data_IF_478979680737
#
_entry.id   IF_478979680737
#
_cell.length_a   1.000
_cell.length_b   1.000
_cell.length_c   1.000
_cell.angle_alpha   90.00
_cell.angle_beta   90.00
_cell.angle_gamma   90.00
#
_symmetry.space_group_name_H-M   'P 1'
#
loop_
_entity.id
_entity.type
_entity.pdbx_description
1 polymer ?
#
# COMPACT_ATOMS: atom_id res chain seq x y z
N UNK A 1 -7.07 -14.74 14.10
CA UNK A 1 -6.37 -14.12 14.98
C UNK A 1 -6.54 -12.77 14.88
N UNK A 2 -6.81 -12.08 16.50
CA UNK A 2 -7.58 -11.00 17.01
C UNK A 2 -6.45 -9.72 16.21
N UNK A 3 -5.28 -9.42 16.84
CA UNK A 3 -4.46 -8.47 15.95
C UNK A 3 -2.73 -9.23 16.48
N UNK A 4 -2.47 -9.07 15.16
CA UNK A 4 -0.48 -9.07 15.69
C UNK A 4 0.30 -8.50 15.13
N UNK A 5 -0.40 -7.41 14.92
CA UNK A 5 0.48 -5.91 14.91
C UNK A 5 0.22 -5.48 16.67
N UNK A 6 0.65 -4.19 17.40
CA UNK A 6 0.96 -3.53 18.15
C UNK A 6 -0.71 -2.92 18.32
N UNK A 7 -1.03 -2.63 19.64
CA UNK A 7 -2.34 -2.21 20.08
C UNK A 7 -2.55 -0.84 19.46
N UNK A 8 -3.53 -0.78 19.05
CA UNK A 8 -4.20 0.77 18.89
C UNK A 8 -6.07 0.74 19.44
N UNK A 9 -6.03 2.01 19.57
CA UNK A 9 -7.17 2.12 20.47
C UNK A 9 -7.45 1.46 21.53
N UNK A 10 -6.41 1.33 22.00
CA UNK A 10 -6.70 0.05 23.66
C UNK A 10 -7.12 0.00 23.89
N UNK A 11 -8.13 -1.08 24.22
CA UNK A 11 -9.51 -1.01 24.75
C UNK A 11 -9.40 -2.13 25.93
N UNK A 12 -9.83 -1.91 27.37
CA UNK A 12 -10.75 -3.60 28.14
C UNK A 12 -11.90 -3.94 27.82
N UNK A 13 -12.04 -5.42 27.81
CA UNK A 13 -13.48 -5.93 27.72
C UNK A 13 -13.73 -5.56 28.92
N UNK A 14 -14.97 -5.54 29.08
CA UNK A 14 -15.68 -6.07 30.25
C UNK A 14 -16.70 -7.29 30.31
N UNK A 15 -16.80 -8.20 31.10
CA UNK A 15 -15.74 -7.75 32.66
C UNK A 15 -14.44 -8.30 32.72
N UNK A 16 -13.86 -9.06 32.15
CA UNK A 16 -12.92 -9.94 32.24
C UNK A 16 -11.69 -8.99 31.97
N UNK A 17 -11.66 -7.83 31.55
CA UNK A 17 -10.62 -6.62 31.98
C UNK A 17 -9.78 -7.20 30.84
N UNK A 18 -9.79 -8.01 29.65
CA UNK A 18 -8.53 -8.72 28.74
C UNK A 18 -8.49 -7.45 27.61
N UNK A 19 -7.30 -6.97 27.33
CA UNK A 19 -7.16 -5.95 26.31
C UNK A 19 -6.69 -6.39 25.04
N UNK A 20 -7.37 -5.55 24.42
CA UNK A 20 -7.14 -5.51 22.30
C UNK A 20 -7.11 -3.73 21.75
N UNK A 21 -6.80 -4.41 20.64
CA UNK A 21 -7.64 -3.09 19.82
C UNK A 21 -8.76 -3.33 20.04
N UNK A 22 -9.55 -1.76 20.08
CA UNK A 22 -11.04 -1.68 19.88
C UNK A 22 -11.43 -2.37 18.48
N UNK A 23 -10.71 -1.40 17.60
CA UNK A 23 -11.54 -2.68 16.08
C UNK A 23 -11.23 -3.97 16.22
N UNK A 24 -10.33 -5.02 16.78
CA UNK A 24 -10.40 -6.06 16.95
C UNK A 24 -11.41 -6.69 17.87
N UNK A 25 -11.81 -6.11 19.16
CA UNK A 25 -12.61 -6.75 20.04
C UNK A 25 -14.11 -6.78 19.23
N UNK A 26 -14.50 -5.61 18.87
CA UNK A 26 -15.75 -5.94 18.26
C UNK A 26 -16.21 -6.46 17.24
N UNK A 27 -15.29 -7.17 16.97
CA UNK A 27 -15.80 -8.36 16.15
C UNK A 27 -16.14 -10.11 16.21
N UNK A 28 -16.08 -9.71 18.10
CA UNK A 28 -16.55 -10.83 18.50
C UNK A 28 -17.91 -10.79 19.74
N UNK A 29 -18.58 -11.79 20.22
CA UNK A 29 -19.68 -11.36 20.99
C UNK A 29 -18.99 -11.91 22.12
N UNK A 30 -17.76 -13.03 22.54
CA UNK A 30 -17.09 -13.37 23.40
C UNK A 30 -16.09 -12.66 23.72
N UNK A 31 -15.32 -13.19 24.58
CA UNK A 31 -13.72 -12.83 24.98
C UNK A 31 -12.63 -13.68 24.11
N UNK A 32 -12.35 -13.44 23.27
CA UNK A 32 -11.43 -14.07 22.30
C UNK A 32 -10.43 -15.15 23.54
N UNK A 33 -9.73 -14.46 24.68
CA UNK A 33 -8.88 -15.10 25.59
C UNK A 33 -9.64 -15.79 26.91
N UNK A 34 -10.69 -15.31 26.86
CA UNK A 34 -11.61 -16.65 28.05
C UNK A 34 -12.93 -16.57 28.30
N UNK A 35 -13.32 -16.59 26.93
CA UNK A 35 -14.85 -16.52 26.26
C UNK A 35 -15.75 -15.79 27.37
N UNK A 36 -15.44 -15.31 28.02
CA UNK A 36 -16.81 -14.45 29.05
C UNK A 36 -17.47 -13.68 27.93
N UNK A 37 -17.97 -13.63 28.13
CA UNK A 37 -19.56 -12.64 27.35
C UNK A 37 -19.26 -11.03 27.52
N UNK A 38 -18.75 -10.34 26.07
CA UNK A 38 -18.40 -9.04 26.19
C UNK A 38 -19.84 -8.24 26.14
N UNK A 39 -19.90 -7.43 27.77
CA UNK A 39 -21.08 -6.80 28.10
C UNK A 39 -20.98 -5.19 27.64
N UNK A 40 -19.33 -5.15 27.59
CA UNK A 40 -18.92 -3.58 27.00
C UNK A 40 -17.40 -3.61 27.13
N UNK A 41 -16.89 -2.79 25.94
CA UNK A 41 -15.90 -2.19 25.54
C UNK A 41 -15.36 -0.72 26.10
N UNK A 42 -14.05 -0.97 27.09
CA UNK A 42 -14.06 0.63 27.88
C UNK A 42 -12.46 1.22 27.53
N UNK A 43 -11.93 2.03 27.11
CA UNK A 43 -10.61 2.68 26.51
C UNK A 43 -9.54 2.27 27.43
N UNK A 44 -8.55 2.01 27.51
CA UNK A 44 -7.53 1.89 28.05
C UNK A 44 -6.19 2.81 27.61
N UNK A 45 -6.39 4.08 28.30
CA UNK A 45 -5.65 4.96 28.18
C UNK A 45 -3.90 4.80 28.49
N UNK A 46 -3.82 4.35 29.56
CA UNK A 46 -2.73 3.41 30.75
C UNK A 46 -1.54 2.79 29.26
N UNK A 47 -2.51 2.31 29.00
CA UNK A 47 -1.99 0.84 27.93
C UNK A 47 -1.95 2.09 26.21
N UNK A 48 -3.02 2.53 25.92
CA UNK A 48 -2.56 3.18 24.40
C UNK A 48 -1.42 3.71 24.86
N UNK A 49 -0.87 4.66 26.15
CA UNK A 49 0.15 5.77 26.35
C UNK A 49 1.50 5.12 26.49
N UNK A 50 1.39 3.80 26.72
CA UNK A 50 2.79 2.77 26.98
C UNK A 50 3.01 2.11 25.25
N UNK A 51 1.97 1.69 24.88
CA UNK A 51 2.53 2.02 23.38
C UNK A 51 2.35 3.19 22.61
N UNK A 52 2.42 4.25 22.71
CA UNK A 52 2.24 5.72 22.18
C UNK A 52 4.12 5.55 22.69
N UNK A 53 4.62 5.76 23.82
CA UNK A 53 5.66 6.13 24.34
C UNK A 53 6.80 4.71 23.57
N UNK A 54 6.18 3.61 23.41
CA UNK A 54 7.43 2.18 22.86
C UNK A 54 7.18 3.17 21.39
N UNK A 55 6.14 3.61 20.49
CA UNK A 55 6.38 3.80 19.15
C UNK A 55 7.20 5.16 19.08
N UNK A 56 7.44 5.76 19.81
CA UNK A 56 8.00 7.30 20.10
C UNK A 56 9.36 6.58 20.19
N UNK A 57 9.78 5.75 21.33
CA UNK A 57 10.95 5.06 21.63
C UNK A 57 11.80 4.81 20.64
N UNK A 58 11.04 4.20 18.70
CA UNK A 58 12.01 3.83 17.99
C UNK A 58 12.35 5.55 17.04
N UNK A 59 11.71 6.25 17.06
CA UNK A 59 12.08 7.75 16.80
C UNK A 59 13.44 8.07 17.26
N UNK A 60 13.97 8.19 18.63
CA UNK A 60 14.89 8.28 19.33
C UNK A 60 15.73 7.23 19.05
N UNK A 61 15.96 6.29 18.24
CA UNK A 61 17.06 5.28 18.37
C UNK A 61 17.97 5.66 16.96
N UNK A 62 17.59 6.65 16.20
CA UNK A 62 18.54 7.36 15.73
C UNK A 62 19.58 8.12 16.43
N UNK A 63 20.59 7.50 17.09
CA UNK A 63 21.56 7.76 18.08
C UNK A 63 22.39 7.03 17.01
N UNK A 64 23.74 8.05 16.77
CA UNK A 64 24.55 8.35 16.68
C UNK A 64 25.70 6.73 16.54
N UNK A 65 26.14 6.43 15.19
CA UNK A 65 27.39 6.14 15.05
C UNK A 65 28.33 7.03 16.22
N UNK A 66 28.88 7.04 17.28
CA UNK A 66 29.72 7.63 17.89
C UNK A 66 30.51 6.32 18.61
N UNK A 67 31.80 6.30 17.75
CA UNK A 67 32.92 5.36 18.02
C UNK A 67 33.32 6.43 19.77
N UNK A 68 33.02 5.41 20.36
CA UNK A 68 33.06 5.48 21.96
C UNK A 68 33.07 4.30 23.19
N UNK A 69 33.96 3.86 23.08
CA UNK A 69 34.16 3.04 24.67
C UNK A 69 33.55 3.66 25.71
N UNK A 70 32.73 3.22 26.57
CA UNK A 70 32.63 3.81 27.91
C UNK A 70 31.84 2.57 28.38
N UNK A 71 32.74 1.68 28.97
CA UNK A 71 31.49 1.09 30.10
C UNK A 71 31.38 1.66 31.39
N UNK A 72 29.59 1.63 31.88
CA UNK A 72 29.07 2.21 32.70
C UNK A 72 28.29 0.98 33.78
N UNK A 73 29.16 0.47 35.11
CA UNK A 73 28.64 -0.21 36.04
C UNK A 73 27.52 -0.02 36.66
N UNK A 74 26.35 -0.64 37.30
CA UNK A 74 25.37 -0.34 38.42
C UNK A 74 23.87 -0.31 38.42
N UNK A 75 23.29 -1.40 37.99
CA UNK A 75 21.97 -1.62 38.97
C UNK A 75 20.47 -1.42 38.46
N UNK A 76 20.33 -2.80 38.45
CA UNK A 76 18.25 -3.08 38.31
C UNK A 76 18.04 -2.51 37.33
N UNK A 77 17.34 -3.62 36.36
CA UNK A 77 16.31 -3.60 35.01
C UNK A 77 16.10 -2.53 34.42
N UNK A 78 17.27 -2.22 33.58
CA UNK A 78 17.27 -1.90 32.22
C UNK A 78 17.37 -2.50 31.47
N UNK A 79 16.49 -2.99 31.10
CA UNK A 79 15.81 -4.16 29.47
C UNK A 79 16.48 -3.08 28.66
N UNK A 80 18.15 -3.09 28.54
CA UNK A 80 18.54 -3.04 27.23
C UNK A 80 18.30 -3.22 26.03
N UNK A 81 17.47 -2.73 24.82
CA UNK A 81 17.31 -3.03 23.67
C UNK A 81 18.11 -3.07 22.84
N UNK A 82 19.26 -3.67 23.22
CA UNK A 82 20.13 -4.23 22.26
C UNK A 82 19.33 -4.86 20.98
N UNK A 83 19.70 -4.63 19.82
CA UNK A 83 19.42 -5.04 18.73
C UNK A 83 18.13 -5.27 18.49
N UNK A 84 17.62 -4.18 17.81
CA UNK A 84 15.92 -3.90 16.92
C UNK A 84 16.73 -2.79 16.50
N UNK A 85 17.38 -1.91 15.73
CA UNK A 85 17.43 -0.75 15.11
C UNK A 85 16.93 -1.13 13.91
N UNK A 86 15.67 -0.90 13.62
CA UNK A 86 15.12 -0.41 12.60
C UNK A 86 14.53 0.83 12.91
N UNK A 87 14.82 1.68 11.08
CA UNK A 87 14.41 3.01 11.82
C UNK A 87 12.61 2.85 11.61
N UNK A 88 12.55 3.86 12.64
CA UNK A 88 11.00 4.14 12.90
C UNK A 88 10.07 4.30 11.45
N UNK A 89 10.30 4.64 10.28
CA UNK A 89 9.92 4.53 9.13
C UNK A 89 9.21 2.60 8.96
N UNK A 90 10.56 1.93 8.63
CA UNK A 90 10.27 0.64 8.44
C UNK A 90 9.72 -0.10 9.43
N UNK A 91 10.00 0.42 10.84
CA UNK A 91 9.09 0.10 12.09
C UNK A 91 7.81 -0.06 11.60
N UNK A 92 6.98 1.25 11.31
CA UNK A 92 5.88 1.53 11.25
C UNK A 92 5.08 1.05 10.38
N UNK A 93 5.49 0.80 9.30
CA UNK A 93 5.11 0.13 7.78
C UNK A 93 5.07 -1.52 8.06
N UNK A 94 5.81 -2.08 8.69
CA UNK A 94 5.71 -3.32 8.86
C UNK A 94 4.97 -3.08 10.25
N UNK A 95 4.06 -2.83 10.94
CA UNK A 95 3.29 -2.65 11.85
C UNK A 95 1.61 -2.49 11.54
N UNK A 96 1.94 -1.35 10.48
CA UNK A 96 0.78 -1.47 9.25
C UNK A 96 0.26 -2.52 8.21
N UNK A 97 1.26 -2.93 7.85
CA UNK A 97 1.10 -4.09 7.00
C UNK A 97 0.62 -5.46 8.08
N UNK A 98 1.05 -5.24 8.88
CA UNK A 98 0.26 -6.47 10.05
C UNK A 98 -1.49 -5.80 10.57
N UNK A 99 -0.95 -5.02 10.72
CA UNK A 99 -2.68 -4.70 10.82
C UNK A 99 -3.49 -4.39 9.96
N UNK A 100 -3.04 -4.03 8.44
CA UNK A 100 -3.74 -4.72 7.43
C UNK A 100 -4.37 -5.56 7.23
N UNK A 101 -3.74 -6.89 7.24
CA UNK A 101 -3.69 -7.77 7.15
C UNK A 101 -4.47 -8.85 8.09
N UNK A 102 -4.93 -7.98 9.57
CA UNK A 102 -5.81 -8.52 10.38
C UNK A 102 -6.66 -7.56 10.25
N UNK A 103 -7.38 -7.30 9.18
CA UNK A 103 -8.38 -5.88 8.68
C UNK A 103 -8.52 -5.28 10.16
N UNK A 104 -7.45 -4.70 10.34
CA UNK A 104 -7.75 -3.43 11.58
C UNK A 104 -7.19 -2.44 10.94
N UNK A 105 -7.87 -1.80 9.84
CA UNK A 105 -7.68 -0.96 8.98
C UNK A 105 -7.52 0.69 9.65
N UNK A 106 -7.80 1.07 10.70
CA UNK A 106 -7.51 2.22 11.56
C UNK A 106 -6.04 1.92 12.05
N UNK A 107 -6.05 1.40 12.31
CA UNK A 107 -4.61 0.69 12.77
C UNK A 107 -3.17 0.74 12.01
N UNK A 108 -3.46 0.43 10.82
CA UNK A 108 -2.81 0.50 9.48
C UNK A 108 -2.81 1.87 9.17
N UNK A 109 -3.58 2.70 8.53
CA UNK A 109 -3.67 4.25 8.23
C UNK A 109 -3.19 4.61 9.46
N UNK A 110 -3.13 4.82 10.84
CA UNK A 110 -2.36 5.44 12.09
C UNK A 110 -1.37 5.66 12.10
N UNK A 111 -0.53 4.17 11.63
CA UNK A 111 0.74 3.82 11.63
C UNK A 111 1.83 4.67 10.28
N UNK A 112 0.58 4.64 9.16
CA UNK A 112 1.21 4.95 7.57
C UNK A 112 1.20 6.49 7.62
N UNK A 113 -0.01 7.07 8.91
CA UNK A 113 0.19 8.58 8.57
C UNK A 113 1.59 9.22 9.56
N UNK A 114 1.48 8.31 10.66
CA UNK A 114 3.00 8.51 11.37
C UNK A 114 4.21 8.78 10.85
N UNK A 115 4.33 7.52 10.05
CA UNK A 115 5.18 7.18 8.90
C UNK A 115 5.64 8.57 7.70
N UNK A 116 4.27 8.80 6.98
CA UNK A 116 4.64 9.57 6.37
C UNK A 116 4.60 11.24 6.75
N UNK A 117 4.58 11.73 8.07
CA UNK A 117 4.38 12.64 8.53
C UNK A 117 5.95 12.97 9.00
N UNK A 118 6.68 11.59 9.99
CA UNK A 118 8.03 11.50 9.86
C UNK A 118 8.17 12.04 8.69
N UNK A 119 8.71 11.45 7.51
CA UNK A 119 9.52 11.40 6.29
C UNK A 119 9.13 13.03 5.54
N UNK A 120 7.93 13.20 5.65
CA UNK A 120 7.39 14.90 5.30
C UNK A 120 8.61 15.95 6.68
N UNK A 121 8.74 15.46 7.46
CA UNK A 121 9.35 16.58 8.46
C UNK A 121 10.90 16.08 8.00
N UNK A 122 11.56 15.21 7.77
CA UNK A 122 12.75 15.39 7.35
C UNK A 122 13.17 16.08 5.84
N UNK A 123 12.17 15.46 4.69
CA UNK A 123 12.11 16.18 3.78
C UNK A 123 12.09 18.52 3.36
N UNK A 124 11.52 18.79 4.26
CA UNK A 124 11.66 19.84 4.82
C UNK A 124 13.01 20.13 5.22
N UNK A 125 13.68 19.59 6.27
CA UNK A 125 15.21 19.56 6.23
C UNK A 125 16.24 19.25 5.57
N UNK A 126 15.79 18.43 4.58
CA UNK A 126 16.94 17.88 3.26
C UNK A 126 15.83 18.02 1.83
N UNK A 127 15.93 18.87 1.57
CA UNK A 127 16.04 19.41 -0.19
C UNK A 127 16.58 18.58 -0.91
N UNK A 128 15.25 18.14 -2.12
CA UNK A 128 16.29 17.17 -2.84
C UNK A 128 16.41 15.33 -2.64
N UNK A 129 15.98 15.09 -1.70
CA UNK A 129 16.65 12.89 -1.09
C UNK A 129 15.35 12.49 -1.79
N UNK A 130 15.99 11.84 -3.09
CA UNK A 130 15.04 10.82 -3.93
C UNK A 130 14.48 9.51 -3.34
N UNK A 131 15.51 9.46 -2.78
CA UNK A 131 15.04 7.94 -1.64
C UNK A 131 13.84 8.61 -0.58
N UNK A 132 13.89 9.56 -0.40
CA UNK A 132 12.39 9.82 0.99
C UNK A 132 11.36 10.52 -0.45
N UNK A 133 11.16 10.84 -1.17
CA UNK A 133 10.52 11.19 -1.95
C UNK A 133 9.46 9.79 -2.71
N UNK A 134 10.53 8.80 -2.44
CA UNK A 134 10.41 7.15 -3.11
C UNK A 134 9.23 6.69 -1.93
N UNK A 135 9.80 6.66 -0.81
CA UNK A 135 9.22 6.07 0.37
C UNK A 135 8.03 6.62 0.95
N UNK A 136 7.89 8.20 0.81
CA UNK A 136 6.77 8.70 1.20
C UNK A 136 5.44 8.47 -0.35
N UNK A 137 6.24 8.23 -1.50
CA UNK A 137 4.86 7.95 -2.44
C UNK A 137 4.37 6.68 -2.53
N UNK A 138 5.60 5.50 -1.62
CA UNK A 138 5.03 4.48 -1.57
C UNK A 138 3.92 4.31 0.01
N UNK A 139 4.35 5.11 1.17
CA UNK A 139 3.56 5.18 2.09
C UNK A 139 2.45 5.98 2.01
N UNK A 140 2.13 6.88 0.83
CA UNK A 140 1.08 7.29 0.42
C UNK A 140 0.30 6.57 -0.17
N UNK A 141 0.59 5.41 -1.15
CA UNK A 141 -0.32 4.86 -1.93
C UNK A 141 -0.82 3.90 -0.74
N UNK A 142 -0.15 3.32 0.08
CA UNK A 142 -0.93 2.48 1.35
C UNK A 142 -1.70 3.08 2.32
N UNK A 143 -1.83 4.42 2.24
CA UNK A 143 -2.86 5.49 3.05
C UNK A 143 -3.86 5.30 2.36
N UNK A 144 -3.67 5.56 1.09
CA UNK A 144 -4.59 5.48 -0.09
C UNK A 144 -5.68 4.20 0.13
N UNK A 145 -4.74 2.89 -0.01
CA UNK A 145 -5.22 1.57 0.29
C UNK A 145 -6.34 1.54 1.33
N UNK A 146 -5.57 2.13 2.72
CA UNK A 146 -6.30 2.21 3.78
C UNK A 146 -7.72 2.95 3.79
N UNK A 147 -7.79 3.97 3.18
CA UNK A 147 -9.29 4.98 2.88
C UNK A 147 -9.90 4.16 1.83
N UNK A 148 -9.57 3.34 1.06
CA UNK A 148 -10.59 3.27 -0.02
C UNK A 148 -11.09 1.16 0.89
N UNK A 149 -10.20 0.84 1.31
CA UNK A 149 -11.08 -0.08 2.60
C UNK A 149 -11.72 0.30 3.39
N UNK A 150 -11.74 1.47 3.99
CA UNK A 150 -12.53 1.99 4.97
C UNK A 150 -13.92 2.62 4.43
N UNK A 151 -13.95 2.79 3.03
CA UNK A 151 -15.35 3.67 1.94
C UNK A 151 -15.10 5.06 1.73
N UNK A 152 -13.87 5.90 2.12
CA UNK A 152 -13.09 7.12 1.73
C UNK A 152 -12.65 7.04 0.66
N UNK A 153 -13.41 6.97 -0.57
CA UNK A 153 -12.78 7.28 -1.94
C UNK A 153 -12.47 8.60 -1.94
N UNK A 154 -13.03 9.69 -1.46
CA UNK A 154 -12.32 11.02 -1.65
C UNK A 154 -10.56 11.03 -0.51
N UNK A 155 -10.48 10.80 0.25
CA UNK A 155 -9.14 10.84 1.26
C UNK A 155 -8.27 9.97 0.25
N UNK A 156 -8.72 8.49 -0.35
CA UNK A 156 -7.95 7.61 -1.08
C UNK A 156 -7.59 8.39 -2.37
N UNK A 157 -7.88 8.53 -3.35
CA UNK A 157 -8.00 9.94 -4.27
C UNK A 157 -6.82 10.66 -4.00
N UNK A 158 -7.09 11.10 -3.11
CA UNK A 158 -5.98 12.57 -2.33
C UNK A 158 -4.85 11.78 -2.42
N UNK A 159 -4.73 10.92 -1.63
CA UNK A 159 -3.51 10.26 -1.14
C UNK A 159 -3.26 9.55 -2.21
N UNK A 160 -3.46 8.96 -3.17
CA UNK A 160 -2.97 8.41 -4.61
C UNK A 160 -2.55 9.43 -5.60
N UNK A 161 -3.47 10.74 -5.41
CA UNK A 161 -2.51 11.74 -6.59
C UNK A 161 -1.22 12.25 -5.52
N UNK A 162 -1.51 12.63 -4.01
CA UNK A 162 -0.02 12.88 -3.41
C UNK A 162 1.44 11.96 -3.89
N UNK A 163 0.64 10.56 -3.95
CA UNK A 163 1.51 9.79 -4.47
C UNK A 163 2.46 9.77 -5.84
N UNK A 164 1.37 10.23 -6.47
CA UNK A 164 1.70 9.86 -7.91
C UNK A 164 2.84 11.17 -8.37
N UNK A 165 2.01 12.23 -7.53
CA UNK A 165 3.11 13.51 -7.64
C UNK A 165 4.39 13.37 -7.38
N UNK A 166 4.70 13.08 -6.03
CA UNK A 166 5.79 12.57 -5.77
C UNK A 166 6.86 11.47 -6.22
N UNK A 167 5.99 10.70 -7.09
CA UNK A 167 7.30 9.10 -7.63
C UNK A 167 7.05 9.88 -9.06
N UNK A 168 6.52 11.05 -9.64
CA UNK A 168 6.31 11.20 -11.22
C UNK A 168 7.74 12.23 -11.21
N UNK A 169 8.03 12.95 -10.33
CA UNK A 169 9.58 13.76 -10.42
C UNK A 169 10.89 12.61 -10.14
N UNK A 170 10.35 11.76 -9.80
CA UNK A 170 11.85 10.62 -9.94
C UNK A 170 12.23 10.01 -10.85
N UNK A 171 13.22 9.58 -11.43
CA UNK A 171 14.01 9.00 -12.72
C UNK A 171 13.06 7.54 -12.65
N UNK A 172 12.55 7.07 -13.98
CA UNK A 172 11.66 6.08 -14.08
C UNK A 172 12.61 4.89 -14.52
N UNK A 173 13.54 4.57 -13.76
CA UNK A 173 14.62 3.59 -13.58
C UNK A 173 14.71 2.77 -13.28
N UNK A 174 13.97 2.98 -11.77
CA UNK A 174 13.77 1.60 -11.46
C UNK A 174 12.09 1.01 -11.48
N UNK A 175 12.20 -0.29 -11.48
CA UNK A 175 10.84 -0.86 -12.24
C UNK A 175 9.89 -0.87 -10.91
N UNK A 176 10.53 -0.86 -9.66
CA UNK A 176 9.38 -0.83 -8.73
C UNK A 176 8.80 0.66 -8.27
N UNK A 177 9.64 1.77 -8.66
CA UNK A 177 8.87 2.61 -9.07
C UNK A 177 7.78 3.17 -9.98
N UNK A 178 8.05 2.59 -11.24
CA UNK A 178 7.32 2.62 -12.62
C UNK A 178 6.14 1.71 -11.92
N UNK A 179 6.37 0.73 -11.46
CA UNK A 179 5.10 -0.12 -10.89
C UNK A 179 4.16 0.65 -9.85
N UNK A 180 4.77 1.43 -8.56
CA UNK A 180 3.92 2.11 -7.95
C UNK A 180 3.13 2.81 -8.10
N UNK A 181 3.84 4.26 -8.83
CA UNK A 181 3.37 5.17 -9.56
C UNK A 181 2.07 4.51 -10.69
N UNK A 182 2.11 3.60 -11.26
CA UNK A 182 1.37 3.29 -12.59
C UNK A 182 0.14 2.53 -11.70
N UNK A 183 0.62 1.96 -10.43
CA UNK A 183 -0.99 1.34 -9.71
C UNK A 183 -1.46 2.68 -8.70
N UNK A 184 -0.81 3.48 -8.48
CA UNK A 184 -1.36 4.64 -8.04
C UNK A 184 -2.73 4.97 -9.04
N UNK A 185 -1.84 5.06 -10.24
CA UNK A 185 -2.69 6.14 -11.17
C UNK A 185 -3.74 5.27 -11.60
N UNK A 186 -3.65 3.80 -11.71
CA UNK A 186 -4.96 2.85 -11.50
C UNK A 186 -5.83 2.68 -10.59
N UNK A 187 -5.59 3.07 -9.76
CA UNK A 187 -6.60 3.05 -8.54
C UNK A 187 -7.34 4.74 -8.04
N UNK A 188 -6.74 5.80 -8.70
CA UNK A 188 -7.55 7.03 -8.78
C UNK A 188 -8.62 6.67 -10.08
N UNK A 189 -7.88 5.84 -11.24
CA UNK A 189 -8.93 5.16 -12.53
C UNK A 189 -10.09 4.66 -12.08
N UNK A 190 -9.39 3.47 -11.24
CA UNK A 190 -10.53 2.27 -10.69
C UNK A 190 -11.80 3.47 -10.17
N UNK A 191 -11.22 4.21 -9.09
CA UNK A 191 -12.45 4.89 -8.10
C UNK A 191 -13.58 5.91 -8.68
N UNK A 192 -12.91 6.37 -10.13
CA UNK A 192 -13.44 7.59 -11.09
C UNK A 192 -14.36 6.76 -11.83
N UNK A 193 -14.04 5.28 -12.51
CA UNK A 193 -15.11 4.63 -13.08
C UNK A 193 -15.97 4.19 -12.13
N UNK A 194 -16.23 3.67 -10.55
CA UNK A 194 -16.73 2.94 -10.04
C UNK A 194 -18.15 5.13 -9.78
N UNK A 195 -17.67 6.03 -10.06
CA UNK A 195 -18.24 7.18 -9.72
C UNK A 195 -18.75 7.72 -10.69
N UNK A 196 -18.76 6.73 -11.60
CA UNK A 196 -19.17 7.12 -13.09
C UNK A 196 -18.55 7.94 -13.68
N UNK A 197 -17.52 8.75 -13.22
CA UNK A 197 -16.61 10.03 -14.11
C UNK A 197 -15.27 9.17 -15.12
N UNK A 198 -16.37 8.49 -16.07
CA UNK A 198 -15.34 7.36 -17.19
C UNK A 198 -14.73 8.79 -17.79
N UNK A 199 -14.63 10.22 -17.83
CA UNK A 199 -13.64 10.41 -18.68
C UNK A 199 -12.30 10.85 -17.78
N UNK A 200 -12.60 10.96 -16.64
CA UNK A 200 -11.53 10.93 -15.54
C UNK A 200 -10.44 9.60 -15.19
N UNK A 201 -11.97 8.78 -15.09
CA UNK A 201 -10.77 7.41 -14.96
C UNK A 201 -10.29 6.72 -16.60
N UNK A 202 -10.64 7.29 -17.48
CA UNK A 202 -9.75 7.19 -18.80
C UNK A 202 -8.54 8.02 -18.83
N UNK A 203 -8.45 8.81 -18.32
CA UNK A 203 -7.61 10.33 -18.11
C UNK A 203 -6.24 9.40 -17.09
N UNK A 204 -6.63 8.79 -16.27
CA UNK A 204 -6.11 7.86 -15.41
C UNK A 204 -5.41 6.99 -15.61
N UNK A 205 -6.24 6.03 -16.64
CA UNK A 205 -5.54 5.16 -17.06
C UNK A 205 -5.00 4.97 -18.38
N UNK A 206 -5.20 6.13 -18.91
CA UNK A 206 -3.89 6.27 -19.96
C UNK A 206 -2.45 7.04 -19.93
N UNK A 207 -2.60 7.75 -18.47
CA UNK A 207 -1.63 7.81 -17.79
C UNK A 207 -0.65 6.77 -17.51
N UNK A 208 -1.55 5.23 -16.66
CA UNK A 208 -0.57 4.86 -15.90
C UNK A 208 -0.31 3.88 -17.27
N UNK A 209 -1.20 3.89 -18.49
CA UNK A 209 -0.40 3.16 -19.63
C UNK A 209 1.10 3.36 -20.11
N UNK A 210 0.62 4.79 -20.30
CA UNK A 210 1.98 6.25 -20.68
C UNK A 210 3.16 5.95 -19.57
N UNK A 211 3.13 5.61 -18.46
CA UNK A 211 4.33 5.13 -17.71
C UNK A 211 5.06 3.53 -17.90
N UNK A 212 4.09 2.89 -18.10
CA UNK A 212 4.44 1.59 -18.04
C UNK A 212 5.07 1.44 -20.01
N UNK A 213 4.41 1.94 -20.60
CA UNK A 213 4.83 1.92 -21.65
C UNK A 213 6.43 2.45 -22.31
N UNK A 214 6.63 3.78 -21.26
CA UNK A 214 7.86 4.46 -21.65
C UNK A 214 9.46 3.24 -20.38
N UNK A 215 8.29 2.88 -19.68
CA UNK A 215 9.45 2.05 -19.04
C UNK A 215 9.84 0.91 -19.70
N UNK A 216 9.03 0.18 -20.58
CA UNK A 216 9.54 -1.08 -21.06
C UNK A 216 10.20 -1.21 -22.20
N UNK A 217 10.10 0.28 -23.02
CA UNK A 217 11.26 0.99 -24.03
C UNK A 217 12.27 0.80 -23.35
N UNK A 218 12.21 1.80 -22.61
CA UNK A 218 14.00 2.16 -21.70
C UNK A 218 14.41 1.07 -21.16
N UNK A 219 13.95 -0.10 -20.27
CA UNK A 219 14.90 -1.67 -20.05
C UNK A 219 14.66 -3.03 -20.30
N UNK A 220 14.82 -3.25 -21.62
CA UNK A 220 14.25 -4.23 -22.19
C UNK A 220 12.97 -5.15 -21.67
N UNK A 221 12.08 -5.38 -22.40
CA UNK A 221 10.73 -5.22 -21.16
C UNK A 221 10.89 -6.90 -20.90
N UNK A 222 11.03 -6.72 -19.52
CA UNK A 222 10.62 -7.70 -19.16
C UNK A 222 9.18 -8.82 -19.03
N UNK A 223 9.29 -9.76 -18.78
CA UNK A 223 8.03 -10.68 -18.88
C UNK A 223 6.91 -9.65 -18.50
N UNK A 224 7.15 -9.73 -16.83
CA UNK A 224 6.00 -8.95 -16.02
C UNK A 224 5.51 -8.14 -16.43
N UNK A 225 6.68 -7.19 -17.04
CA UNK A 225 6.12 -5.70 -17.65
C UNK A 225 5.03 -5.99 -18.50
N UNK A 226 5.41 -6.71 -19.82
CA UNK A 226 4.32 -6.79 -20.69
C UNK A 226 3.08 -7.36 -20.43
N UNK A 227 3.06 -8.03 -19.72
CA UNK A 227 1.66 -8.38 -18.78
C UNK A 227 1.08 -6.86 -18.38
N UNK A 228 1.67 -6.45 -17.46
CA UNK A 228 1.36 -5.16 -17.00
C UNK A 228 0.41 -4.11 -18.01
N UNK A 229 1.60 -3.85 -19.05
CA UNK A 229 0.75 -3.50 -20.03
C UNK A 229 -0.45 -3.36 -21.01
N UNK A 230 -0.27 -4.99 -21.17
CA UNK A 230 -1.73 -5.45 -21.51
C UNK A 230 -2.47 -5.37 -20.91
N UNK A 231 -2.51 -5.42 -19.52
CA UNK A 231 -3.67 -4.99 -18.60
C UNK A 231 -4.07 -3.41 -18.01
N UNK A 232 -3.19 -2.63 -18.46
CA UNK A 232 -3.30 -1.21 -18.68
C UNK A 232 -4.16 -0.71 -20.13
N UNK A 233 -3.42 -1.78 -20.88
CA UNK A 233 -4.26 -1.20 -22.12
C UNK A 233 -6.07 -1.70 -22.48
N UNK A 234 -6.04 -3.34 -21.71
CA UNK A 234 -7.02 -3.59 -21.19
C UNK A 234 -8.39 -2.90 -20.42
N UNK A 235 -7.69 -1.88 -19.40
CA UNK A 235 -8.31 -0.88 -18.72
C UNK A 235 -8.82 0.36 -19.69
N UNK A 236 -8.18 0.96 -19.80
CA UNK A 236 -8.19 1.76 -21.14
C UNK A 236 -9.16 2.10 -22.08
N UNK A 237 -9.34 0.47 -22.97
CA UNK A 237 -10.40 -0.14 -23.87
C UNK A 237 -11.58 -0.22 -22.92
N UNK A 238 -11.58 -1.00 -22.24
CA UNK A 238 -12.59 -0.90 -20.97
C UNK A 238 -13.32 0.03 -21.39
N UNK A 239 -13.35 1.34 -20.23
CA UNK A 239 -13.64 2.75 -20.42
C UNK A 239 -14.12 3.24 -21.69
N UNK A 240 -13.24 3.05 -23.20
CA UNK A 240 -13.38 3.99 -24.17
C UNK A 240 -14.97 3.10 -24.60
N UNK A 241 -14.91 1.22 -24.37
CA UNK A 241 -16.31 1.22 -24.36
C UNK A 241 -17.33 1.84 -23.65
N UNK A 242 -16.97 1.77 -22.67
CA UNK A 242 -18.51 1.90 -21.73
C UNK A 242 -18.49 3.70 -22.18
N UNK A 243 -17.29 4.60 -22.91
CA UNK A 243 -17.87 5.74 -23.63
C UNK A 243 -18.66 5.93 -24.68
N UNK A 244 -18.62 4.53 -25.33
CA UNK A 244 -19.22 4.59 -26.64
C UNK A 244 -18.45 4.21 -27.60
N UNK A 245 -16.98 4.58 -27.22
CA UNK A 245 -15.91 4.34 -28.66
C UNK A 245 -15.54 3.01 -28.79
N UNK A 246 -16.72 2.18 -29.52
CA UNK A 246 -16.77 0.40 -29.75
C UNK A 246 -15.39 0.60 -30.73
N UNK A 247 -15.12 1.29 -31.32
CA UNK A 247 -13.77 1.05 -32.58
C UNK A 247 -12.24 0.74 -31.42
N UNK A 248 -12.37 2.18 -30.78
CA UNK A 248 -11.44 1.98 -30.26
C UNK A 248 -11.08 1.52 -29.14
N UNK A 249 -12.18 0.95 -28.24
CA UNK A 249 -11.98 -0.09 -27.43
C UNK A 249 -11.79 -1.73 -28.11
N UNK A 250 -12.38 -2.04 -28.57
CA UNK A 250 -11.73 -3.17 -30.02
C UNK A 250 -10.09 -2.63 -30.31
N UNK A 251 -9.83 -2.12 -31.11
CA UNK A 251 -8.40 -2.08 -31.08
C UNK A 251 -7.82 -1.98 -29.76
N UNK A 252 -7.58 -1.41 -28.79
CA UNK A 252 -6.81 -1.34 -27.70
C UNK A 252 -6.93 -3.12 -26.83
N UNK A 253 -8.28 -3.75 -27.05
CA UNK A 253 -8.23 -5.05 -26.82
C UNK A 253 -7.53 -6.06 -27.98
N UNK A 254 -7.52 -5.78 -29.07
CA UNK A 254 -6.24 -6.25 -29.64
C UNK A 254 -4.88 -6.10 -29.45
N UNK A 255 -5.10 -5.02 -29.31
CA UNK A 255 -3.57 -4.76 -29.03
C UNK A 255 -2.89 -5.24 -27.95
N UNK A 256 -4.02 -5.67 -26.65
CA UNK A 256 -3.37 -6.09 -25.49
C UNK A 256 -3.12 -7.37 -25.62
N UNK A 257 -4.18 -8.25 -26.77
CA UNK A 257 -3.87 -9.65 -26.90
C UNK A 257 -2.18 -10.01 -27.67
N UNK A 258 -1.96 -9.12 -28.97
CA UNK A 258 -0.68 -9.02 -29.89
C UNK A 258 0.59 -8.91 -28.90
N UNK A 259 0.68 -8.19 -27.70
CA UNK A 259 1.58 -8.22 -27.02
C UNK A 259 1.35 -9.63 -25.99
N UNK A 260 -0.03 -9.96 -25.28
CA UNK A 260 0.67 -11.44 -24.42
C UNK A 260 1.09 -12.39 -25.34
N UNK A 261 0.41 -12.28 -26.65
CA UNK A 261 0.81 -13.51 -27.38
C UNK A 261 2.46 -13.52 -28.13
N UNK A 262 3.19 -12.72 -27.97
CA UNK A 262 3.95 -12.30 -28.83
C UNK A 262 5.49 -12.80 -27.47
N UNK A 263 4.86 -12.82 -26.33
CA UNK A 263 5.33 -13.03 -24.93
C UNK A 263 5.63 -14.26 -24.68
N UNK A 264 7.11 -14.43 -24.95
CA UNK A 264 8.13 -15.88 -24.97
C UNK A 264 8.12 -16.27 -23.62
N UNK A 265 8.08 -17.06 -22.72
CA UNK A 265 7.97 -17.50 -20.88
C UNK A 265 8.74 -18.75 -21.47
N UNK A 266 9.61 -18.80 -20.11
CA UNK A 266 10.49 -19.96 -20.07
C UNK A 266 10.24 -20.70 -19.24
N UNK A 267 10.32 -22.16 -18.99
CA UNK A 267 9.19 -23.01 -18.11
C UNK A 267 9.38 -22.76 -16.66
N UNK A 268 10.50 -22.08 -16.19
CA UNK A 268 10.43 -21.58 -14.46
C UNK A 268 9.85 -21.20 -14.48
N UNK A 269 9.17 -19.62 -15.29
CA UNK A 269 7.84 -18.67 -15.36
C UNK A 269 6.69 -18.96 -14.85
N UNK A 270 6.35 -20.07 -14.25
CA UNK A 270 4.30 -20.71 -14.57
C UNK A 270 3.70 -19.99 -13.81
N UNK A 271 4.19 -18.86 -13.08
CA UNK A 271 3.63 -18.11 -12.51
C UNK A 271 2.71 -16.66 -13.13
N UNK A 272 3.64 -16.54 -14.12
CA UNK A 272 3.44 -15.38 -15.22
C UNK A 272 2.61 -15.48 -16.38
N UNK A 273 3.10 -17.32 -16.78
CA UNK A 273 2.37 -18.19 -17.41
C UNK A 273 0.88 -17.90 -17.17
N UNK A 274 0.35 -18.31 -15.95
CA UNK A 274 -0.86 -18.64 -15.57
C UNK A 274 -1.59 -17.07 -15.30
N UNK A 275 -0.58 -15.93 -15.03
CA UNK A 275 -1.33 -14.65 -15.25
C UNK A 275 -1.53 -14.01 -16.18
N UNK A 276 -0.72 -14.05 -17.32
CA UNK A 276 -0.32 -14.30 -18.68
C UNK A 276 -2.11 -14.63 -19.56
N UNK A 277 -2.35 -15.69 -19.40
CA UNK A 277 -3.24 -16.72 -19.87
C UNK A 277 -4.38 -16.06 -19.12
N UNK A 278 -4.18 -15.91 -17.97
CA UNK A 278 -5.71 -15.40 -17.24
C UNK A 278 -5.63 -14.07 -18.15
N UNK A 279 -4.97 -13.16 -18.05
CA UNK A 279 -5.06 -11.52 -18.41
C UNK A 279 -6.18 -12.27 -20.57
N UNK A 280 -5.57 -12.83 -20.93
CA UNK A 280 -5.64 -13.69 -22.31
C UNK A 280 -7.03 -13.54 -22.54
N UNK A 281 -7.68 -14.93 -21.33
CA UNK A 281 -9.10 -15.64 -21.82
C UNK A 281 -9.92 -13.93 -21.39
N UNK A 282 -9.50 -13.85 -20.60
CA UNK A 282 -10.47 -12.10 -20.34
C UNK A 282 -10.42 -11.25 -21.33
N UNK A 283 -9.16 -10.73 -22.41
CA UNK A 283 -9.39 -10.49 -23.08
C UNK A 283 -10.27 -10.99 -24.41
N UNK A 284 -9.93 -12.27 -24.58
CA UNK A 284 -10.82 -12.30 -25.94
C UNK A 284 -12.33 -12.73 -25.15
N UNK A 285 -12.54 -13.01 -24.16
CA UNK A 285 -13.95 -12.56 -24.15
C UNK A 285 -14.86 -11.61 -24.09
N UNK A 286 -13.58 -10.12 -24.27
CA UNK A 286 -14.17 -8.99 -24.30
C UNK A 286 -14.43 -8.32 -26.02
N UNK A 287 -14.08 -9.65 -26.96
CA UNK A 287 -13.95 -9.54 -28.36
C UNK A 287 -15.43 -10.20 -28.74
N UNK A 288 -15.48 -11.47 -27.95
CA UNK A 288 -16.69 -12.24 -28.51
C UNK A 288 -18.37 -12.48 -28.09
N UNK A 289 -18.30 -11.27 -27.14
CA UNK A 289 -19.56 -10.46 -26.34
C UNK A 289 -20.14 -9.46 -28.13
N UNK A 290 -20.04 -9.88 -29.06
CA UNK A 290 -20.66 -9.04 -30.26
C UNK A 290 -21.73 -9.46 -30.23
#
# INVERSE_FOLDING_TARGET
>A
MVCQALLHESSKCVPCSHKFCKACILRFKDCPLCGADIEGIEPDDELQALVDRFIDGHARIKRSHVAGTEEVTGDKNKVIYEDVSMERGAFLVRQAMRAFRAHNIESAKSRLSMCAEDIREELKSSQDNQELCSQLGAVLGMLGDCCRTLGDATSAITYYEESAEFLSKLPQNDLELVHTLSVSLNKIGDLRYYDGDLHSARSYYARSLDVRRTAVIEHSAVASQVIDVATSLAKVADVDRNLGNESVAVEGFEEAIKCLEKLKLGSEEASLEQRRLSVLDFLRKQLDDK
#
